data_IF_989692854095
#
_entry.id   IF_989692854095
#
_cell.length_a   1.000
_cell.length_b   1.000
_cell.length_c   1.000
_cell.angle_alpha   90.00
_cell.angle_beta   90.00
_cell.angle_gamma   90.00
#
_symmetry.space_group_name_H-M   'P 1'
#
loop_
_entity.id
_entity.type
_entity.pdbx_description
1 polymer ?
#
# COMPACT_ATOMS: atom_id res chain seq x y z
N UNK A 1 12.09 11.49 17.71
CA UNK A 1 12.35 11.82 16.01
C UNK A 1 12.69 10.30 15.79
N UNK A 2 11.15 9.83 15.34
CA UNK A 2 11.44 8.34 14.67
C UNK A 2 12.23 8.65 13.00
N UNK A 3 12.94 8.00 12.49
CA UNK A 3 13.27 7.87 11.45
C UNK A 3 12.98 7.48 10.81
N UNK A 4 12.26 7.60 9.36
CA UNK A 4 11.89 7.04 8.09
C UNK A 4 12.12 6.10 8.26
N UNK A 5 11.73 4.90 7.80
CA UNK A 5 11.76 3.83 7.30
C UNK A 5 11.86 4.25 5.75
N UNK A 6 12.62 4.05 4.96
CA UNK A 6 13.12 3.88 3.60
C UNK A 6 13.08 2.21 3.16
N UNK A 7 12.05 1.91 2.66
CA UNK A 7 12.01 0.69 1.71
C UNK A 7 12.52 1.08 0.13
N UNK A 8 13.62 0.66 -0.20
CA UNK A 8 14.13 0.46 -0.98
C UNK A 8 13.42 0.12 -2.43
N UNK A 9 12.46 0.67 -2.63
CA UNK A 9 11.53 0.10 -3.80
C UNK A 9 12.51 0.48 -5.37
N UNK A 10 12.50 -0.59 -6.29
CA UNK A 10 12.78 -0.02 -7.36
C UNK A 10 11.77 -0.44 -8.06
N UNK A 11 10.60 0.64 -8.35
CA UNK A 11 9.88 0.71 -9.12
C UNK A 11 10.39 0.78 -10.35
N UNK A 12 9.45 -0.09 -11.38
CA UNK A 12 9.50 -0.31 -13.09
C UNK A 12 9.39 0.94 -13.73
N UNK A 13 8.37 1.47 -12.55
CA UNK A 13 7.51 3.09 -13.64
C UNK A 13 8.59 3.87 -13.27
N UNK A 14 8.90 4.97 -14.55
CA UNK A 14 9.69 6.61 -14.95
C UNK A 14 8.69 6.77 -13.88
N UNK A 15 9.08 8.14 -13.06
CA UNK A 15 8.44 8.72 -11.91
C UNK A 15 7.71 8.08 -10.93
N UNK A 16 7.39 6.93 -10.78
CA UNK A 16 6.51 6.49 -9.35
C UNK A 16 7.64 6.37 -8.49
N UNK A 17 7.16 7.26 -7.49
CA UNK A 17 7.99 6.98 -5.98
C UNK A 17 6.75 6.07 -5.39
N UNK A 18 7.25 4.88 -4.55
CA UNK A 18 6.18 4.75 -3.72
C UNK A 18 6.14 5.32 -2.28
N UNK A 19 4.93 5.53 -1.38
CA UNK A 19 4.92 6.20 -0.63
C UNK A 19 5.95 6.23 0.89
N UNK A 20 6.74 6.87 1.39
CA UNK A 20 7.74 7.02 2.57
C UNK A 20 6.62 6.51 4.02
N UNK A 21 7.32 5.42 4.49
CA UNK A 21 6.68 4.96 5.69
C UNK A 21 7.06 5.29 6.40
N UNK A 22 6.27 5.68 7.84
CA UNK A 22 6.91 6.14 8.99
C UNK A 22 6.38 5.45 10.16
N UNK A 23 6.77 4.93 11.48
CA UNK A 23 6.08 5.11 12.78
C UNK A 23 6.69 5.51 13.66
N UNK A 24 5.44 5.98 14.06
CA UNK A 24 4.70 7.11 15.19
C UNK A 24 4.47 6.62 16.45
N UNK A 25 4.52 6.98 17.79
CA UNK A 25 3.95 6.38 18.76
C UNK A 25 2.73 7.45 19.40
N UNK A 26 2.36 8.81 18.59
CA UNK A 26 1.80 9.12 18.60
C UNK A 26 1.39 10.49 17.30
N UNK A 27 0.36 11.09 17.03
CA UNK A 27 -0.23 11.81 16.46
C UNK A 27 0.68 13.11 16.03
N UNK A 28 1.31 13.27 15.33
CA UNK A 28 1.99 14.42 14.85
C UNK A 28 1.53 15.66 14.75
N UNK A 29 1.99 16.68 15.41
CA UNK A 29 1.50 18.00 16.08
C UNK A 29 1.86 18.94 14.72
N UNK A 30 3.04 18.60 14.44
CA UNK A 30 3.59 19.36 13.48
C UNK A 30 3.58 19.02 11.82
N UNK A 31 3.29 19.74 10.88
CA UNK A 31 2.91 19.18 9.76
C UNK A 31 1.99 18.22 9.24
N UNK A 32 1.19 18.46 9.99
CA UNK A 32 -0.06 17.23 10.18
C UNK A 32 -1.55 18.23 9.44
N UNK A 33 -1.91 19.67 9.48
CA UNK A 33 -2.72 19.87 8.87
C UNK A 33 -3.48 19.84 7.73
N UNK A 34 -2.57 19.35 6.72
CA UNK A 34 -3.19 18.96 5.51
C UNK A 34 -3.06 17.03 5.61
N UNK A 35 -2.16 16.40 6.41
CA UNK A 35 -3.11 14.95 6.54
C UNK A 35 -3.79 14.46 6.61
N UNK A 36 -4.51 13.80 5.88
CA UNK A 36 -5.88 13.15 6.60
C UNK A 36 -5.20 11.64 8.03
N UNK A 37 -6.26 11.95 9.01
CA UNK A 37 -6.05 10.81 9.73
C UNK A 37 -7.07 9.37 9.67
N UNK A 38 -6.60 8.37 9.12
CA UNK A 38 -7.38 7.50 9.02
C UNK A 38 -7.77 6.71 10.31
N UNK A 39 -9.09 6.05 10.60
CA UNK A 39 -9.41 5.83 12.69
C UNK A 39 -10.51 4.64 11.86
N UNK A 40 -9.61 3.29 12.25
CA UNK A 40 -11.02 2.30 11.83
C UNK A 40 -12.17 2.36 13.42
N UNK A 41 -12.91 1.81 12.66
CA UNK A 41 -14.45 1.54 13.67
C UNK A 41 -15.01 0.23 13.57
N UNK A 42 -15.83 0.18 14.86
CA UNK A 42 -16.36 -1.30 14.08
C UNK A 42 -17.92 -0.73 14.21
N UNK A 43 -18.65 -1.42 14.18
CA UNK A 43 -20.55 -1.62 14.58
C UNK A 43 -20.38 -1.40 15.94
N UNK A 44 -21.49 -0.72 16.15
CA UNK A 44 -22.03 -0.42 17.45
C UNK A 44 -22.60 -2.08 18.28
N UNK A 45 -22.74 -1.98 19.46
CA UNK A 45 -23.55 -3.23 20.14
C UNK A 45 -24.67 -3.65 19.76
N UNK A 46 -25.88 -2.62 19.32
CA UNK A 46 -26.71 -3.17 19.02
C UNK A 46 -26.89 -2.56 17.20
N UNK A 47 -28.09 -3.25 16.77
CA UNK A 47 -28.20 -2.97 15.00
C UNK A 47 -28.38 -1.54 14.30
N UNK A 48 -28.50 -0.69 16.38
CA UNK A 48 -28.85 0.95 15.64
C UNK A 48 -27.68 1.70 16.50
N UNK A 49 -26.95 0.94 16.78
CA UNK A 49 -25.98 1.26 17.73
C UNK A 49 -24.95 2.08 17.39
N UNK A 50 -24.25 3.13 17.52
CA UNK A 50 -23.51 4.27 17.01
C UNK A 50 -22.11 3.59 16.79
N UNK A 51 -21.50 3.72 14.94
CA UNK A 51 -20.05 3.10 15.65
C UNK A 51 -18.86 3.38 16.20
N UNK A 52 -18.12 2.83 17.19
CA UNK A 52 -17.50 2.56 17.76
C UNK A 52 -15.58 3.09 17.59
N UNK A 53 -14.86 3.99 18.25
CA UNK A 53 -13.60 3.94 17.56
C UNK A 53 -12.50 3.08 18.33
N UNK A 54 -11.99 2.18 17.36
CA UNK A 54 -10.71 1.23 17.61
C UNK A 54 -9.67 1.70 17.13
N UNK A 55 -8.39 0.89 17.31
CA UNK A 55 -6.83 1.20 17.20
C UNK A 55 -6.08 2.08 17.81
N UNK A 56 -6.10 1.65 19.08
CA UNK A 56 -5.40 2.31 20.42
C UNK A 56 -5.45 3.29 20.75
N UNK A 57 -4.76 3.96 22.11
CA UNK A 57 -4.71 4.75 22.29
C UNK A 57 -3.99 5.94 21.88
N UNK A 58 -4.27 6.34 20.66
CA UNK A 58 -3.92 7.19 19.94
C UNK A 58 -4.33 9.04 20.16
N UNK A 59 -5.67 8.49 19.90
CA UNK A 59 -6.86 9.86 20.55
C UNK A 59 -7.27 9.71 21.91
N UNK A 60 -7.36 10.74 22.26
CA UNK A 60 -8.29 11.67 23.53
C UNK A 60 -9.64 10.88 23.49
N UNK A 61 -10.33 11.28 24.83
CA UNK A 61 -11.44 11.28 24.88
C UNK A 61 -12.64 12.04 24.19
N UNK A 62 -12.09 13.02 24.01
CA UNK A 62 -12.90 14.42 23.26
C UNK A 62 -12.83 13.80 21.84
N UNK A 63 -11.50 13.51 21.42
CA UNK A 63 -11.79 13.45 19.64
C UNK A 63 -12.42 12.24 19.16
N UNK A 64 -12.55 11.03 20.09
CA UNK A 64 -13.34 10.11 19.99
C UNK A 64 -14.93 10.46 20.23
N UNK A 65 -14.85 11.02 20.73
CA UNK A 65 -16.74 11.88 21.25
C UNK A 65 -17.42 12.14 20.23
N UNK A 66 -16.36 13.36 19.12
CA UNK A 66 -16.49 14.13 18.30
C UNK A 66 -16.99 13.41 17.23
N UNK A 67 -16.18 12.22 17.09
CA UNK A 67 -15.89 10.83 15.89
C UNK A 67 -17.27 10.10 16.12
N UNK A 68 -17.37 10.00 17.48
CA UNK A 68 -18.97 8.69 17.09
C UNK A 68 -20.14 9.65 17.41
N UNK A 69 -19.93 10.54 17.72
CA UNK A 69 -20.56 11.75 17.91
C UNK A 69 -21.76 11.82 16.26
N UNK A 70 -20.67 12.23 15.39
CA UNK A 70 -20.71 12.91 14.33
C UNK A 70 -21.21 11.60 13.44
N UNK A 71 -20.42 10.97 13.27
CA UNK A 71 -20.59 9.42 12.75
C UNK A 71 -22.00 8.69 13.20
N UNK A 72 -22.78 8.87 14.50
CA UNK A 72 -24.43 8.66 14.67
C UNK A 72 -24.99 10.41 13.45
N UNK A 73 -24.76 10.72 13.92
CA UNK A 73 -25.60 11.82 13.05
C UNK A 73 -25.73 11.35 11.63
N UNK A 74 -24.36 11.07 10.84
CA UNK A 74 -24.93 10.76 9.66
C UNK A 74 -25.18 9.27 9.05
N UNK A 75 -25.81 8.36 10.46
CA UNK A 75 -26.06 7.06 10.54
C UNK A 75 -25.52 6.45 9.77
N UNK A 76 -23.82 6.45 10.26
CA UNK A 76 -22.93 5.37 10.10
C UNK A 76 -23.24 3.71 10.57
N UNK A 77 -22.74 3.00 10.76
CA UNK A 77 -22.92 1.79 11.02
C UNK A 77 -21.96 1.01 11.37
N UNK A 78 -20.26 2.14 11.06
CA UNK A 78 -19.19 0.66 10.91
C UNK A 78 -19.34 -0.68 10.43
N UNK A 79 -19.78 -0.53 8.73
CA UNK A 79 -20.07 -1.78 8.03
C UNK A 79 -18.27 -2.24 7.31
N UNK A 80 -17.88 -3.34 7.49
CA UNK A 80 -16.84 -3.42 6.36
C UNK A 80 -16.41 -2.79 5.47
N UNK A 81 -15.63 -2.12 5.63
CA UNK A 81 -14.90 -1.06 4.23
C UNK A 81 -16.28 0.45 4.04
N UNK A 82 -16.87 0.65 4.78
CA UNK A 82 -17.53 2.20 5.06
C UNK A 82 -16.76 2.98 5.10
N UNK A 83 -16.84 3.92 4.36
CA UNK A 83 -16.12 4.97 4.64
C UNK A 83 -16.73 6.71 4.43
N UNK A 84 -16.49 7.13 6.05
CA UNK A 84 -16.95 8.72 5.92
C UNK A 84 -15.81 9.80 6.52
N UNK A 85 -15.46 10.59 6.00
CA UNK A 85 -15.19 11.22 5.61
C UNK A 85 -15.38 12.45 7.00
N UNK A 86 -14.94 13.11 7.77
CA UNK A 86 -15.01 14.16 9.09
C UNK A 86 -13.96 15.58 9.09
N UNK A 87 -14.71 16.11 9.75
CA UNK A 87 -13.43 17.43 10.03
C UNK A 87 -14.11 16.86 11.93
N UNK A 88 -12.52 17.09 12.74
CA UNK A 88 -12.96 17.00 14.07
C UNK A 88 -12.09 18.00 14.40
N UNK A 89 -12.48 18.56 15.10
CA UNK A 89 -12.23 20.31 15.16
C UNK A 89 -10.91 19.80 16.62
N UNK A 90 -10.78 19.07 17.61
CA UNK A 90 -9.99 18.68 18.32
C UNK A 90 -8.58 18.53 17.71
N UNK A 91 -8.54 17.33 16.58
CA UNK A 91 -7.56 17.04 15.90
C UNK A 91 -6.36 18.04 14.83
N UNK A 92 -4.73 17.82 14.93
CA UNK A 92 -4.37 18.63 14.63
C UNK A 92 -4.06 18.26 12.59
N UNK A 93 -5.50 17.62 12.45
CA UNK A 93 -5.28 17.05 10.79
C UNK A 93 -6.23 18.17 10.33
N UNK A 94 -6.06 17.67 8.85
CA UNK A 94 -6.90 18.23 7.58
C UNK A 94 -7.93 17.47 7.81
N UNK A 95 -8.77 16.58 7.93
CA UNK A 95 -9.82 15.51 7.84
C UNK A 95 -9.42 14.48 9.00
N UNK A 96 -10.19 13.74 9.43
CA UNK A 96 -10.37 12.05 9.46
C UNK A 96 -11.35 11.34 8.97
N UNK A 97 -10.55 10.49 8.09
CA UNK A 97 -11.21 9.41 7.46
C UNK A 97 -11.84 8.13 8.09
N UNK A 98 -12.87 7.94 8.56
CA UNK A 98 -13.09 6.33 9.62
C UNK A 98 -13.39 5.41 8.19
N UNK A 99 -12.95 4.40 8.86
CA UNK A 99 -12.84 3.28 7.96
C UNK A 99 -14.00 1.82 8.53
N UNK A 100 -14.90 1.32 8.66
CA UNK A 100 -15.40 0.37 9.18
C UNK A 100 -14.68 -0.84 9.38
N UNK A 101 -14.97 -1.75 9.90
CA UNK A 101 -14.05 -3.02 10.17
C UNK A 101 -15.46 -4.06 10.02
N UNK A 102 -16.07 -3.87 10.59
CA UNK A 102 -17.97 -4.73 10.75
C UNK A 102 -17.39 -4.72 12.40
N UNK A 103 -18.17 -5.93 12.99
CA UNK A 103 -18.26 -6.03 14.05
C UNK A 103 -17.02 -6.68 14.85
N UNK A 104 -17.08 -5.69 15.97
CA UNK A 104 -16.30 -5.79 17.15
C UNK A 104 -15.35 -7.15 17.47
N UNK A 105 -14.11 -7.08 17.49
CA UNK A 105 -13.49 -8.38 17.49
C UNK A 105 -12.29 -8.37 18.72
N UNK A 106 -11.90 -9.32 19.45
CA UNK A 106 -10.67 -9.21 19.96
C UNK A 106 -9.33 -9.42 19.32
N UNK A 107 -9.18 -9.89 18.49
CA UNK A 107 -8.22 -10.02 17.50
C UNK A 107 -8.42 -9.87 16.06
N UNK A 108 -7.51 -8.98 15.13
CA UNK A 108 -7.84 -8.65 14.10
C UNK A 108 -7.62 -9.69 12.82
N UNK A 109 -7.68 -10.11 12.32
CA UNK A 109 -7.17 -10.73 11.49
C UNK A 109 -6.30 -9.65 10.05
N UNK A 110 -5.41 -10.07 9.87
CA UNK A 110 -4.30 -9.56 8.89
C UNK A 110 -5.16 -8.86 7.71
N UNK A 111 -6.23 -9.85 7.17
CA UNK A 111 -7.07 -9.56 5.67
C UNK A 111 -7.61 -8.27 5.98
N UNK A 112 -8.66 -8.74 7.30
CA UNK A 112 -9.62 -7.49 7.27
C UNK A 112 -8.70 -6.05 7.13
N UNK A 113 -7.79 -5.88 7.79
CA UNK A 113 -6.73 -4.54 8.31
C UNK A 113 -6.71 -3.89 6.88
N UNK A 114 -5.70 -5.28 5.89
CA UNK A 114 -5.34 -4.79 4.55
C UNK A 114 -6.02 -4.56 4.07
N UNK A 115 -7.56 -5.07 4.23
CA UNK A 115 -8.70 -4.84 3.06
C UNK A 115 -9.00 -3.36 3.48
N UNK A 116 -9.51 -3.12 4.89
CA UNK A 116 -9.56 -1.19 5.07
C UNK A 116 -8.59 -0.25 4.80
N UNK A 117 -7.33 -0.89 5.10
CA UNK A 117 -6.52 0.36 4.88
C UNK A 117 -6.38 0.33 3.13
N UNK A 118 -6.37 -0.59 2.40
CA UNK A 118 -6.61 -0.78 0.96
C UNK A 118 -7.91 0.28 0.53
N UNK A 119 -8.87 0.09 0.56
CA UNK A 119 -10.09 0.81 0.42
C UNK A 119 -9.70 2.21 0.91
N UNK A 120 -9.57 2.45 2.42
CA UNK A 120 -9.08 3.77 2.76
C UNK A 120 -7.85 4.53 1.59
N UNK A 121 -6.96 3.97 1.56
CA UNK A 121 -5.77 4.93 0.83
C UNK A 121 -6.90 4.89 -0.71
N UNK A 122 -6.97 3.95 -1.19
CA UNK A 122 -7.54 4.24 -2.70
C UNK A 122 -8.88 5.10 -2.69
N UNK A 123 -9.73 5.60 -1.53
CA UNK A 123 -10.48 6.74 -1.72
C UNK A 123 -9.78 8.37 -1.47
N UNK A 124 -8.82 8.71 -1.11
CA UNK A 124 -7.70 9.34 -0.58
C UNK A 124 -6.66 9.79 -1.82
N UNK A 125 -7.56 9.71 -2.95
CA UNK A 125 -6.92 11.01 -4.23
C UNK A 125 -6.55 11.90 -3.81
N UNK A 126 -5.10 12.91 -4.91
CA UNK A 126 -5.01 13.96 -4.32
C UNK A 126 -4.57 14.24 -2.46
N UNK A 127 -4.64 13.45 -2.10
CA UNK A 127 -3.60 13.52 -0.63
C UNK A 127 -2.42 13.14 -0.68
N UNK A 128 -1.41 14.27 -0.15
CA UNK A 128 0.24 13.60 -0.05
C UNK A 128 0.62 13.02 1.26
N UNK A 129 -0.30 13.13 2.62
CA UNK A 129 0.41 12.59 3.68
C UNK A 129 -1.10 12.10 4.39
N UNK A 130 -0.80 10.40 4.93
CA UNK A 130 -1.75 9.84 5.82
C UNK A 130 -0.75 9.75 6.96
N UNK A 131 -1.70 9.58 7.87
CA UNK A 131 -1.61 9.17 9.07
C UNK A 131 -2.46 8.01 10.13
N UNK A 132 -2.41 7.00 10.12
CA UNK A 132 -3.40 6.02 11.22
C UNK A 132 -2.98 5.25 12.07
N UNK A 133 -4.16 4.92 12.71
CA UNK A 133 -4.32 4.10 13.85
C UNK A 133 -4.43 2.74 13.26
N UNK A 134 -4.50 1.91 12.72
CA UNK A 134 -4.66 0.56 12.10
C UNK A 134 -3.74 0.14 11.94
N UNK A 135 -2.42 0.80 12.58
CA UNK A 135 -1.16 -0.40 12.74
C UNK A 135 -1.25 -0.87 14.25
N UNK A 136 -1.97 -0.04 15.03
CA UNK A 136 -2.16 -0.68 15.92
C UNK A 136 -2.85 -2.35 15.97
N UNK A 137 -3.88 -2.25 15.23
CA UNK A 137 -4.57 -3.78 14.66
C UNK A 137 -3.73 -4.59 14.38
N UNK A 138 -2.85 -4.34 13.11
CA UNK A 138 -1.60 -5.39 12.46
C UNK A 138 -0.94 -4.27 11.28
N UNK A 139 -0.05 -4.12 12.27
CA UNK A 139 0.87 -2.79 11.37
C UNK A 139 1.85 -3.29 10.06
N UNK A 140 1.67 -4.54 9.78
CA UNK A 140 2.26 -5.28 8.39
C UNK A 140 1.25 -5.07 7.77
N UNK A 141 0.10 -5.67 7.78
CA UNK A 141 -0.77 -5.77 6.90
C UNK A 141 -1.60 -4.16 6.55
N UNK A 142 -1.74 -3.35 7.55
CA UNK A 142 -1.88 -1.53 7.26
C UNK A 142 -0.87 -1.26 6.36
N UNK A 143 0.27 -0.99 6.69
CA UNK A 143 1.11 -0.83 5.46
C UNK A 143 0.99 -1.11 4.17
N UNK A 144 1.14 -2.88 3.84
CA UNK A 144 1.09 -3.39 3.00
C UNK A 144 -0.90 -2.52 2.14
N UNK A 145 -1.82 -2.59 2.78
CA UNK A 145 -3.08 -1.98 2.38
C UNK A 145 -2.72 -0.64 1.50
N UNK A 146 -2.38 0.53 2.81
CA UNK A 146 -2.02 1.54 2.24
C UNK A 146 -1.29 1.85 1.03
N UNK A 147 -0.15 0.91 1.11
CA UNK A 147 0.61 1.28 -0.64
C UNK A 147 0.33 0.62 -1.56
N UNK A 148 -0.56 -0.84 -1.16
CA UNK A 148 -1.26 -1.55 -2.44
C UNK A 148 -2.14 -0.57 -2.74
N UNK A 149 -3.24 0.18 -1.67
CA UNK A 149 -4.31 0.81 -2.13
C UNK A 149 -3.76 2.45 -3.16
N UNK A 150 -2.94 2.86 -2.88
CA UNK A 150 -2.48 3.88 -3.70
C UNK A 150 -1.36 3.80 -4.76
N UNK A 151 -1.40 2.35 -5.14
CA UNK A 151 -0.80 2.04 -6.22
C UNK A 151 -1.35 2.56 -7.22
N UNK A 152 -1.00 3.05 -8.33
CA UNK A 152 -1.45 3.93 -9.24
C UNK A 152 -0.44 3.66 -10.84
N UNK A 153 -1.04 2.99 -12.25
CA UNK A 153 -0.10 2.94 -13.07
C UNK A 153 -0.63 4.01 -13.93
N UNK A 154 0.70 5.06 -14.33
CA UNK A 154 0.93 6.23 -14.82
C UNK A 154 1.45 6.32 -16.48
N UNK A 155 2.60 5.01 -16.45
CA UNK A 155 3.11 4.83 -17.38
C UNK A 155 1.83 4.40 -18.60
N UNK A 156 1.93 4.78 -19.80
CA UNK A 156 1.27 4.56 -21.10
C UNK A 156 0.23 5.29 -20.87
N UNK A 157 -0.39 6.30 -19.79
CA UNK A 157 -1.11 7.21 -20.14
C UNK A 157 -1.15 8.20 -21.26
N UNK A 158 -2.53 9.03 -21.57
CA UNK A 158 -2.33 9.74 -22.53
C UNK A 158 -1.77 11.14 -21.33
N UNK A 159 -1.66 12.33 -21.95
CA UNK A 159 -1.49 13.26 -21.43
C UNK A 159 -3.44 13.90 -20.56
N UNK A 160 -4.26 13.46 -21.17
CA UNK A 160 -5.32 13.83 -20.93
C UNK A 160 -6.26 12.72 -20.34
N UNK A 161 -5.91 11.45 -19.82
CA UNK A 161 -6.14 10.75 -18.81
C UNK A 161 -4.85 10.25 -18.08
N UNK A 162 -4.04 10.85 -17.57
CA UNK A 162 -3.27 10.65 -16.27
C UNK A 162 -3.37 11.60 -15.42
N UNK A 163 -3.20 11.06 -14.39
CA UNK A 163 -3.88 11.19 -12.64
C UNK A 163 -3.11 13.35 -12.76
N UNK A 164 -3.76 14.09 -12.61
CA UNK A 164 -3.40 14.78 -11.64
C UNK A 164 -3.29 15.49 -10.75
N UNK A 165 -3.78 14.67 -10.04
CA UNK A 165 -3.50 14.65 -8.72
C UNK A 165 -2.05 14.24 -7.87
N UNK A 166 -1.71 14.89 -6.97
CA UNK A 166 0.04 14.44 -6.40
C UNK A 166 -0.43 13.07 -6.38
N UNK A 167 0.54 12.03 -5.95
CA UNK A 167 -0.02 10.36 -5.54
C UNK A 167 0.20 10.67 -4.08
N UNK A 168 -0.24 9.79 -3.34
CA UNK A 168 0.38 9.46 -1.97
C UNK A 168 2.14 9.50 -1.41
N UNK A 169 2.43 9.94 -0.99
CA UNK A 169 4.06 10.35 -0.88
C UNK A 169 4.70 10.42 0.82
N UNK A 170 3.43 9.92 1.68
CA UNK A 170 4.11 9.92 3.28
C UNK A 170 2.98 9.04 3.91
N UNK A 171 3.30 8.25 4.58
CA UNK A 171 2.12 7.47 5.41
C UNK A 171 2.99 7.45 6.93
N UNK A 172 2.33 7.96 7.78
CA UNK A 172 2.83 7.51 9.63
C UNK A 172 1.76 6.55 10.04
N UNK A 173 1.74 5.77 10.22
CA UNK A 173 1.46 4.71 11.03
C UNK A 173 1.47 4.68 12.52
N UNK A 174 0.58 4.75 13.06
CA UNK A 174 0.53 4.84 14.80
C UNK A 174 0.71 3.25 15.52
N UNK A 175 1.62 3.44 16.11
CA UNK A 175 1.51 1.42 16.55
C UNK A 175 2.88 1.88 17.73
N UNK A 176 1.67 1.31 19.41
CA UNK A 176 2.86 1.04 20.51
C UNK A 176 3.72 -0.20 20.47
N UNK A 177 3.49 -1.28 19.32
CA UNK A 177 4.47 -2.28 19.65
C UNK A 177 6.06 -2.69 19.68
N UNK A 178 6.68 -2.90 20.03
CA UNK A 178 8.23 -2.68 20.16
C UNK A 178 8.90 -2.92 19.04
N UNK A 179 8.37 -3.76 18.24
CA UNK A 179 8.66 -4.59 17.03
C UNK A 179 8.18 -3.95 15.67
N UNK A 180 7.55 -2.68 15.99
CA UNK A 180 6.85 -2.08 15.07
C UNK A 180 7.47 -1.53 13.87
N UNK A 181 8.86 -1.01 13.61
CA UNK A 181 9.84 -0.59 12.75
C UNK A 181 9.83 -1.67 11.64
N UNK A 182 10.13 -2.76 12.55
CA UNK A 182 10.30 -4.13 11.90
C UNK A 182 9.01 -4.81 10.45
N UNK A 183 7.98 -4.94 11.41
CA UNK A 183 6.84 -4.97 10.82
C UNK A 183 6.08 -3.88 9.88
N UNK A 184 6.93 -2.60 9.63
CA UNK A 184 6.43 -1.70 9.15
C UNK A 184 7.56 -1.71 7.47
N UNK A 185 8.56 -2.13 7.95
CA UNK A 185 9.20 -2.73 6.99
C UNK A 185 9.26 -3.67 6.44
N UNK A 186 8.39 -4.69 6.60
CA UNK A 186 8.09 -6.09 5.62
C UNK A 186 6.84 -5.52 5.15
N UNK A 187 6.04 -5.38 6.00
CA UNK A 187 4.66 -4.72 5.27
C UNK A 187 5.13 -4.17 3.65
N UNK A 188 5.57 -3.03 4.23
CA UNK A 188 6.62 -2.24 2.90
C UNK A 188 7.02 -3.18 1.95
N UNK A 189 8.13 -3.76 2.12
CA UNK A 189 8.72 -4.61 1.10
C UNK A 189 7.40 -5.82 0.54
N UNK A 190 6.91 -6.13 1.33
CA UNK A 190 5.78 -7.34 0.52
C UNK A 190 5.08 -6.14 -0.71
N UNK A 191 4.15 -5.33 -0.33
CA UNK A 191 3.71 -4.13 -0.79
C UNK A 191 4.44 -3.48 -2.09
N UNK A 192 5.69 -3.47 -2.09
CA UNK A 192 6.96 -3.11 -3.06
C UNK A 192 6.84 -4.29 -4.45
N UNK A 193 6.76 -5.51 -3.85
CA UNK A 193 7.08 -6.34 -4.28
C UNK A 193 5.90 -6.82 -5.45
N UNK A 194 4.46 -7.14 -4.85
CA UNK A 194 3.82 -6.81 -5.25
C UNK A 194 2.78 -5.55 -6.36
N UNK A 195 3.59 -4.29 -5.84
CA UNK A 195 3.34 -3.11 -6.88
C UNK A 195 4.54 -3.45 -8.15
N UNK A 196 5.51 -4.05 -8.15
CA UNK A 196 6.31 -4.46 -8.89
C UNK A 196 5.75 -5.46 -10.04
N UNK A 197 5.46 -6.55 -9.09
CA UNK A 197 4.67 -7.96 -10.19
C UNK A 197 3.51 -7.23 -10.76
N UNK A 198 2.44 -5.70 -10.63
CA UNK A 198 1.22 -5.46 -11.06
C UNK A 198 1.73 -4.34 -12.50
N UNK A 199 3.66 -3.90 -11.95
CA UNK A 199 3.57 -3.29 -13.56
C UNK A 199 4.12 -3.90 -14.52
N UNK A 200 4.92 -4.79 -13.94
CA UNK A 200 4.82 -6.03 -15.29
C UNK A 200 3.98 -6.46 -16.32
N UNK A 201 2.84 -6.56 -15.09
CA UNK A 201 1.37 -7.42 -15.64
C UNK A 201 0.72 -5.90 -16.48
N UNK A 202 1.08 -4.74 -16.23
CA UNK A 202 0.31 -3.49 -16.65
C UNK A 202 0.73 -2.85 -18.09
N UNK A 203 2.59 -3.88 -17.92
CA UNK A 203 2.81 -3.11 -18.83
C UNK A 203 2.62 -4.43 -20.58
N UNK A 204 2.10 -3.55 -21.37
CA UNK A 204 2.00 -3.54 -22.99
C UNK A 204 2.41 -4.66 -23.17
N UNK A 205 1.99 -5.70 -23.80
CA UNK A 205 2.94 -6.59 -24.70
C UNK A 205 3.78 -6.20 -25.39
N UNK A 206 3.48 -5.10 -26.36
CA UNK A 206 4.64 -4.19 -27.14
C UNK A 206 5.78 -3.79 -26.51
N UNK A 207 5.63 -3.22 -25.33
CA UNK A 207 6.66 -2.76 -24.36
C UNK A 207 7.60 -3.81 -23.38
N UNK A 208 7.05 -5.40 -23.41
CA UNK A 208 7.08 -6.09 -22.28
C UNK A 208 7.72 -7.49 -23.02
N UNK A 209 8.23 -7.65 -23.97
CA UNK A 209 8.55 -8.41 -24.58
C UNK A 209 10.25 -9.53 -24.23
N UNK A 210 10.14 -10.63 -24.31
CA UNK A 210 11.00 -11.64 -23.28
C UNK A 210 12.67 -10.97 -22.87
N UNK A 211 13.47 -9.84 -24.17
CA UNK A 211 14.63 -9.59 -23.61
C UNK A 211 14.01 -8.38 -22.73
N UNK A 212 13.14 -7.70 -22.65
CA UNK A 212 13.33 -6.25 -21.96
C UNK A 212 12.67 -6.96 -20.55
N UNK A 213 11.49 -7.95 -20.28
CA UNK A 213 11.33 -9.03 -18.97
C UNK A 213 12.92 -8.98 -18.45
N UNK A 214 13.54 -10.06 -19.33
CA UNK A 214 14.29 -10.38 -18.64
C UNK A 214 15.91 -8.97 -18.27
N UNK A 215 15.40 -8.04 -19.06
CA UNK A 215 16.16 -6.66 -18.62
C UNK A 215 16.04 -5.93 -17.23
N UNK A 216 14.78 -6.32 -17.22
CA UNK A 216 13.51 -6.11 -15.76
C UNK A 216 14.08 -6.64 -14.98
N UNK A 217 13.88 -8.08 -14.86
CA UNK A 217 14.10 -8.67 -13.65
C UNK A 217 15.48 -9.22 -13.19
N UNK A 218 16.50 -8.87 -14.46
CA UNK A 218 18.15 -8.72 -13.62
C UNK A 218 18.19 -7.45 -12.95
N UNK A 219 17.47 -6.22 -13.35
CA UNK A 219 18.00 -5.41 -12.51
C UNK A 219 17.55 -5.44 -11.25
N UNK A 220 16.14 -6.11 -11.12
CA UNK A 220 15.69 -6.16 -9.85
C UNK A 220 16.39 -6.99 -8.67
N UNK A 221 16.48 -8.29 -9.43
CA UNK A 221 16.93 -9.51 -8.60
C UNK A 221 18.56 -9.17 -8.20
N UNK A 222 19.52 -7.91 -9.14
CA UNK A 222 20.47 -7.57 -8.87
C UNK A 222 20.43 -6.77 -7.71
N UNK A 223 19.27 -5.60 -7.66
CA UNK A 223 18.77 -4.95 -7.08
C UNK A 223 18.48 -5.61 -5.38
N UNK A 224 17.82 -6.74 -5.24
CA UNK A 224 17.58 -7.38 -4.29
C UNK A 224 19.03 -8.12 -3.80
N UNK A 225 19.95 -8.01 -4.29
CA UNK A 225 21.26 -8.70 -3.89
C UNK A 225 21.35 -10.44 -4.36
N UNK A 226 20.41 -10.95 -5.37
CA UNK A 226 20.09 -12.31 -5.97
C UNK A 226 21.01 -12.25 -7.08
N UNK A 227 21.94 -13.67 -7.34
CA UNK A 227 22.34 -13.90 -8.78
C UNK A 227 21.44 -14.26 -9.48
N UNK A 228 21.80 -13.86 -10.75
CA UNK A 228 21.09 -13.62 -11.75
C UNK A 228 21.56 -14.07 -13.37
N UNK A 229 21.43 -15.03 -13.52
CA UNK A 229 21.74 -15.48 -14.68
C UNK A 229 20.21 -15.41 -16.19
N UNK A 230 20.48 -14.87 -17.33
CA UNK A 230 20.03 -14.73 -18.51
C UNK A 230 20.63 -15.57 -19.53
N UNK A 231 19.64 -16.47 -20.13
CA UNK A 231 20.12 -17.64 -21.23
C UNK A 231 19.16 -16.64 -22.26
N UNK A 232 19.79 -16.19 -23.33
CA UNK A 232 19.62 -15.69 -24.71
C UNK A 232 19.02 -17.12 -25.55
N UNK A 233 18.55 -16.65 -26.18
CA UNK A 233 18.09 -17.89 -27.60
C UNK A 233 19.12 -18.78 -28.24
N UNK A 234 20.26 -18.32 -28.06
CA UNK A 234 21.50 -19.34 -28.76
C UNK A 234 22.07 -20.08 -27.44
N UNK A 235 22.12 -19.68 -25.79
CA UNK A 235 22.39 -20.25 -25.17
C UNK A 235 21.49 -21.39 -24.90
N UNK A 236 20.26 -20.99 -24.99
CA UNK A 236 19.62 -22.01 -24.65
C UNK A 236 19.34 -23.29 -25.86
N UNK A 237 19.61 -22.65 -27.42
CA UNK A 237 19.44 -23.88 -27.87
C UNK A 237 20.79 -24.71 -27.52
N UNK A 238 22.25 -24.18 -27.23
CA UNK A 238 23.03 -25.08 -27.13
C UNK A 238 23.20 -25.91 -25.91
N UNK A 239 22.63 -25.30 -24.66
CA UNK A 239 21.99 -25.99 -23.44
C UNK A 239 20.69 -27.01 -23.56
N UNK A 240 20.11 -27.31 -24.69
CA UNK A 240 19.23 -28.21 -25.25
C UNK A 240 17.89 -27.71 -24.55
N UNK A 241 17.60 -26.68 -24.13
CA UNK A 241 16.26 -26.45 -23.91
C UNK A 241 15.62 -25.83 -25.07
N UNK A 242 15.02 -27.32 -25.79
CA UNK A 242 14.38 -27.45 -27.22
C UNK A 242 12.61 -27.31 -26.71
N UNK A 243 12.23 -27.07 -25.87
CA UNK A 243 10.98 -26.56 -25.76
C UNK A 243 10.94 -25.42 -25.66
N UNK A 244 11.48 -24.26 -25.05
CA UNK A 244 11.84 -22.88 -24.82
C UNK A 244 11.85 -21.89 -26.17
N UNK A 245 12.90 -22.77 -27.14
CA UNK A 245 13.63 -22.50 -28.32
C UNK A 245 12.06 -22.96 -29.64
N UNK A 246 11.48 -24.04 -29.04
CA UNK A 246 10.47 -24.42 -30.15
C UNK A 246 9.28 -23.52 -30.22
N UNK A 247 8.70 -23.51 -28.87
CA UNK A 247 7.89 -22.16 -28.27
C UNK A 247 8.07 -20.66 -29.20
N UNK A 248 9.34 -20.27 -28.70
CA UNK A 248 10.12 -18.91 -29.17
C UNK A 248 10.17 -18.72 -30.74
N UNK A 249 10.83 -19.74 -31.28
CA UNK A 249 11.09 -19.40 -32.76
C UNK A 249 10.67 -18.32 -33.68
N UNK A 250 9.26 -19.15 -33.98
CA UNK A 250 8.15 -17.88 -34.56
C UNK A 250 8.02 -16.49 -34.65
N UNK A 251 8.43 -16.12 -33.03
CA UNK A 251 8.34 -14.42 -32.81
C UNK A 251 9.67 -13.76 -33.52
N UNK A 252 9.02 -12.75 -33.30
CA UNK A 252 10.14 -11.38 -33.63
C UNK A 252 11.23 -11.18 -32.22
N UNK A 253 10.31 -11.77 -31.33
CA UNK A 253 11.01 -11.09 -29.79
C UNK A 253 11.31 -12.31 -29.29
N UNK A 254 12.93 -13.01 -29.27
CA UNK A 254 13.38 -14.43 -29.47
C UNK A 254 13.67 -14.82 -27.62
N UNK A 255 12.93 -15.88 -27.17
CA UNK A 255 12.54 -16.45 -25.74
C UNK A 255 14.43 -16.13 -25.20
N UNK A 256 14.06 -15.82 -24.04
CA UNK A 256 14.93 -15.66 -22.86
C UNK A 256 14.33 -16.68 -21.47
N UNK A 257 15.18 -17.50 -20.79
CA UNK A 257 15.14 -17.61 -19.56
C UNK A 257 15.95 -17.20 -18.41
N UNK A 258 15.05 -16.86 -17.00
CA UNK A 258 15.81 -16.27 -16.05
C UNK A 258 16.15 -16.80 -15.31
N UNK A 259 16.78 -17.31 -14.50
CA UNK A 259 17.18 -17.69 -13.06
C UNK A 259 17.44 -16.73 -12.37
N UNK A 260 17.05 -16.83 -11.16
CA UNK A 260 17.21 -15.65 -9.88
C UNK A 260 17.67 -16.59 -8.70
N UNK A 261 18.48 -16.60 -8.16
CA UNK A 261 19.43 -17.52 -6.85
C UNK A 261 19.30 -16.56 -5.66
N UNK A 262 18.95 -17.14 -4.03
CA UNK A 262 19.36 -16.21 -3.43
C UNK A 262 20.32 -17.02 -2.46
#
# INVERSE_FOLDING_TARGET
NARPIRVALVSTQPGYQPPIVTVATTVPQRGSGSAVLIVPVVSGPDDDGAPQVVGGPFLDAEAIGEIEVALRALGAKGSPEQLIRLHVPSLPVGSVLTVGLGKPRDEWPAEVVRRASGVAARSLTGVESIITTLGELHLQAAVEGLILGAYQMHEFRSPKTAPKEPPLSKIVALSTSADAKRQAARGAAVAAAVATARDLVNTPPSHLHPEEFARRAKALGTAAGLTVEVLDEKALAKAGYGGIVGVGKGSANPPRLVRLTH
#
